data_IF_279347633020
#
_entry.id   IF_279347633020
#
_cell.length_a   1.000
_cell.length_b   1.000
_cell.length_c   1.000
_cell.angle_alpha   90.00
_cell.angle_beta   90.00
_cell.angle_gamma   90.00
#
_symmetry.space_group_name_H-M   'P 1'
#
loop_
_entity.id
_entity.type
_entity.pdbx_description
1 polymer ?
#
# COMPACT_ATOMS: atom_id res chain seq x y z
N UNK A 1 -45.36 -0.48 20.81
CA UNK A 1 -45.43 -1.02 19.52
C UNK A 1 -44.52 0.18 18.52
N UNK A 2 -44.58 0.90 18.27
CA UNK A 2 -44.01 2.03 17.05
C UNK A 2 -42.48 2.16 17.53
N UNK A 3 -42.19 2.35 18.55
CA UNK A 3 -40.63 2.77 19.08
C UNK A 3 -39.90 1.58 18.80
N UNK A 4 -40.33 0.33 19.23
CA UNK A 4 -39.65 -0.77 18.39
C UNK A 4 -38.63 -0.85 17.32
N UNK A 5 -39.62 -0.78 16.18
CA UNK A 5 -39.38 -0.69 15.36
C UNK A 5 -38.37 0.21 14.15
N UNK A 6 -38.29 1.41 15.22
CA UNK A 6 -37.21 2.54 14.70
C UNK A 6 -35.98 2.21 15.51
N UNK A 7 -35.84 1.35 16.16
CA UNK A 7 -34.64 1.24 16.61
C UNK A 7 -33.48 0.37 16.03
N UNK A 8 -34.42 -0.51 14.81
CA UNK A 8 -33.41 -1.83 14.52
C UNK A 8 -32.96 -0.87 12.79
N UNK A 9 -33.19 -0.07 12.75
CA UNK A 9 -33.04 0.45 11.54
C UNK A 9 -31.74 1.44 11.55
N UNK A 10 -31.69 1.94 12.57
CA UNK A 10 -30.30 2.67 12.73
C UNK A 10 -29.30 1.64 13.30
N UNK A 11 -29.35 0.44 13.23
CA UNK A 11 -28.17 -0.18 13.43
C UNK A 11 -27.74 -0.99 12.24
N UNK A 12 -28.16 -0.69 11.09
CA UNK A 12 -27.71 -1.19 9.95
C UNK A 12 -26.79 -0.17 9.15
N UNK A 13 -26.91 0.77 9.75
CA UNK A 13 -26.04 2.03 8.87
C UNK A 13 -24.45 2.10 9.28
N UNK A 14 -23.71 0.96 10.10
CA UNK A 14 -22.97 1.43 11.20
C UNK A 14 -21.59 0.15 10.78
N UNK A 15 -22.00 -0.59 9.98
CA UNK A 15 -21.19 -1.36 8.89
C UNK A 15 -19.86 -1.39 8.37
N UNK A 16 -19.86 0.07 7.22
CA UNK A 16 -19.27 -0.07 6.26
C UNK A 16 -18.14 0.71 6.09
N UNK A 17 -17.76 1.15 7.93
CA UNK A 17 -16.15 1.85 7.54
C UNK A 17 -15.01 1.17 8.15
N UNK A 18 -15.25 -0.46 7.80
CA UNK A 18 -14.64 -1.44 8.65
C UNK A 18 -13.73 -2.04 7.59
N UNK A 19 -13.55 -1.34 6.20
CA UNK A 19 -13.07 -1.83 4.93
C UNK A 19 -12.07 -1.11 3.87
N UNK A 20 -11.53 0.20 4.96
CA UNK A 20 -10.60 0.71 4.61
C UNK A 20 -9.00 0.47 5.30
N UNK A 21 -9.08 -0.93 5.85
CA UNK A 21 -8.03 -2.14 6.60
C UNK A 21 -7.39 -2.15 4.95
N UNK A 22 -6.32 -1.19 4.99
CA UNK A 22 -5.29 -0.96 3.53
C UNK A 22 -4.32 -2.52 3.46
N UNK A 23 -5.13 -3.87 3.12
CA UNK A 23 -4.90 -5.22 3.21
C UNK A 23 -3.90 -5.42 1.69
N UNK A 24 -3.34 -4.34 1.21
CA UNK A 24 -2.37 -4.49 -0.33
C UNK A 24 -1.45 -3.72 -0.13
N UNK A 25 -1.34 -2.71 1.09
CA UNK A 25 0.01 -2.61 1.58
C UNK A 25 1.29 -2.89 0.71
N UNK A 26 2.29 -2.86 0.19
CA UNK A 26 3.27 -3.73 -0.96
C UNK A 26 4.18 -4.23 -0.25
N UNK A 27 4.86 -5.19 0.13
CA UNK A 27 5.66 -5.54 1.01
C UNK A 27 7.04 -5.06 0.71
N UNK A 28 7.92 -4.12 1.79
CA UNK A 28 9.10 -3.72 1.22
C UNK A 28 10.36 -5.16 1.71
N UNK A 29 10.84 -5.02 0.67
CA UNK A 29 12.26 -6.20 1.12
C UNK A 29 13.84 -5.39 0.99
N UNK A 30 14.37 -5.54 1.76
CA UNK A 30 15.89 -5.66 2.36
C UNK A 30 16.82 -6.51 1.23
N UNK A 31 17.24 -5.69 0.05
CA UNK A 31 18.12 -6.17 -0.92
C UNK A 31 19.43 -6.42 -0.38
N UNK A 32 20.07 -5.44 0.15
CA UNK A 32 21.39 -5.34 0.90
C UNK A 32 21.30 -4.14 2.13
N UNK A 33 21.69 -4.94 3.08
CA UNK A 33 21.79 -4.09 4.66
C UNK A 33 23.02 -3.07 4.34
N UNK A 34 24.12 -3.74 3.96
CA UNK A 34 25.41 -2.57 3.91
C UNK A 34 25.09 -1.17 3.48
N UNK A 35 24.50 -1.58 2.22
CA UNK A 35 24.30 -0.53 1.01
C UNK A 35 22.69 0.49 1.34
N UNK A 36 21.69 -0.33 2.45
CA UNK A 36 20.51 0.21 2.62
C UNK A 36 19.68 -0.12 1.53
N UNK A 37 19.71 -0.73 0.58
CA UNK A 37 19.06 -0.46 -0.71
C UNK A 37 17.89 -1.95 -0.60
N UNK A 38 16.52 -1.57 -0.98
CA UNK A 38 15.57 -1.94 -0.65
C UNK A 38 14.90 -1.92 -2.05
N UNK A 39 13.49 -3.20 -1.82
CA UNK A 39 12.72 -2.61 -2.88
C UNK A 39 11.47 -3.42 -2.72
N UNK A 40 10.76 -2.77 -3.22
CA UNK A 40 9.15 -2.92 -2.97
C UNK A 40 8.60 -3.50 -4.42
N UNK A 41 7.37 -4.77 -3.85
CA UNK A 41 7.56 -4.83 -5.15
C UNK A 41 5.78 -4.37 -5.40
N UNK A 42 4.98 -3.60 -6.12
CA UNK A 42 3.60 -3.03 -6.58
C UNK A 42 3.08 -3.58 -7.59
N UNK A 43 2.89 -4.69 -7.77
CA UNK A 43 2.08 -5.62 -8.59
C UNK A 43 0.66 -6.10 -8.43
N UNK A 44 -0.43 -5.79 -9.06
CA UNK A 44 -1.66 -5.63 -8.53
C UNK A 44 -2.63 -4.80 -9.30
N UNK A 45 -4.04 -5.41 -9.35
CA UNK A 45 -5.15 -4.40 -10.21
C UNK A 45 -5.40 -3.09 -10.10
N UNK A 46 -4.55 -2.41 -8.94
CA UNK A 46 -4.57 -0.82 -8.30
C UNK A 46 -3.19 -0.15 -8.80
N UNK A 47 -2.68 -0.45 -9.44
CA UNK A 47 -1.21 -0.47 -9.41
C UNK A 47 -0.38 0.70 -10.24
N UNK A 48 -0.51 2.21 -9.87
CA UNK A 48 0.40 3.15 -10.09
C UNK A 48 1.52 3.34 -9.36
N UNK A 49 2.63 3.28 -9.90
CA UNK A 49 3.73 3.89 -9.51
C UNK A 49 3.71 4.93 -7.77
N UNK A 50 2.49 5.49 -7.90
CA UNK A 50 2.25 6.16 -6.31
C UNK A 50 2.31 5.12 -5.48
N UNK A 51 1.58 4.04 -5.38
CA UNK A 51 1.51 3.39 -4.47
C UNK A 51 3.41 2.62 -4.34
N UNK A 52 4.02 2.28 -5.01
CA UNK A 52 5.42 2.16 -4.57
C UNK A 52 5.76 3.41 -4.01
N UNK A 53 6.11 4.43 -4.26
CA UNK A 53 6.76 5.82 -3.87
C UNK A 53 6.26 5.87 -2.62
N UNK A 54 4.73 5.72 -2.21
CA UNK A 54 3.94 5.85 -0.74
C UNK A 54 4.99 4.61 0.18
N UNK A 55 5.09 3.48 -0.24
CA UNK A 55 5.97 2.75 0.41
C UNK A 55 7.52 2.64 0.52
N UNK A 56 7.98 3.52 -0.18
CA UNK A 56 8.97 3.64 -0.44
C UNK A 56 9.75 4.74 0.93
N UNK A 57 8.51 5.98 0.77
CA UNK A 57 8.30 6.93 1.96
C UNK A 57 8.16 6.37 3.13
N UNK A 58 7.24 5.66 3.67
CA UNK A 58 6.54 5.46 4.33
C UNK A 58 8.15 4.40 5.09
N UNK A 59 8.92 4.12 4.82
CA UNK A 59 10.34 3.23 4.56
C UNK A 59 11.33 3.94 5.35
N UNK A 60 11.30 5.28 4.46
CA UNK A 60 12.54 6.16 4.66
C UNK A 60 11.74 7.21 5.48
N UNK A 61 12.39 8.08 6.22
CA UNK A 61 11.60 9.22 7.16
C UNK A 61 12.13 10.11 6.92
N UNK A 62 13.65 10.43 6.17
CA UNK A 62 14.47 11.37 5.93
C UNK A 62 14.08 11.76 4.13
N UNK A 63 13.18 10.64 3.66
CA UNK A 63 13.21 10.67 2.32
C UNK A 63 14.55 9.38 1.72
N UNK A 64 14.33 8.83 0.68
CA UNK A 64 14.53 8.29 -0.42
C UNK A 64 14.98 8.42 -1.59
N UNK A 65 16.44 7.70 -2.16
CA UNK A 65 16.41 8.03 -3.79
C UNK A 65 15.86 6.72 -4.31
N UNK A 66 15.60 6.57 -5.58
CA UNK A 66 15.58 5.82 -6.66
C UNK A 66 16.08 5.32 -7.08
N UNK A 67 16.34 3.98 -7.24
CA UNK A 67 17.88 3.64 -7.81
C UNK A 67 17.24 2.45 -8.65
N UNK A 68 16.20 2.30 -8.76
CA UNK A 68 15.96 0.66 -10.39
C UNK A 68 14.21 1.11 -10.16
N UNK A 69 14.35 0.80 -11.33
CA UNK A 69 12.37 0.54 -12.02
C UNK A 69 12.61 -0.55 -12.51
N UNK A 70 11.69 -1.73 -12.50
CA UNK A 70 11.58 -2.74 -12.96
C UNK A 70 9.67 -2.92 -13.51
N UNK A 71 9.72 -2.70 -14.81
CA UNK A 71 8.56 -2.92 -15.15
C UNK A 71 7.82 -4.17 -16.51
N UNK A 72 7.29 -4.86 -15.78
CA UNK A 72 6.94 -6.40 -16.62
C UNK A 72 6.12 -5.58 -18.33
N UNK A 73 6.57 -5.70 -19.41
CA UNK A 73 6.04 -5.45 -20.81
C UNK A 73 4.63 -5.84 -20.80
N UNK A 74 4.23 -7.09 -19.92
CA UNK A 74 3.06 -7.68 -19.65
C UNK A 74 2.25 -6.56 -18.88
N UNK A 75 2.35 -5.64 -18.35
CA UNK A 75 1.93 -4.99 -17.16
C UNK A 75 1.32 -5.21 -16.26
N UNK A 76 1.57 -6.32 -15.40
CA UNK A 76 1.61 -6.73 -13.96
C UNK A 76 2.72 -7.22 -13.18
N UNK A 77 4.10 -6.80 -13.34
CA UNK A 77 4.81 -6.24 -12.58
C UNK A 77 4.80 -5.37 -12.83
N UNK A 78 5.48 -4.50 -11.68
CA UNK A 78 6.24 -3.53 -10.66
C UNK A 78 6.90 -3.14 -9.67
N UNK A 79 8.26 -3.34 -9.71
CA UNK A 79 9.33 -3.60 -8.83
C UNK A 79 10.40 -2.03 -8.40
N UNK A 80 10.17 -1.58 -7.47
CA UNK A 80 11.11 -0.52 -7.13
C UNK A 80 11.87 -0.23 -6.37
N UNK A 81 13.37 -0.49 -6.64
CA UNK A 81 14.22 -0.14 -5.77
C UNK A 81 14.98 1.17 -5.38
N UNK A 82 14.81 0.91 -4.52
CA UNK A 82 15.20 2.57 -3.64
C UNK A 82 16.27 2.53 -2.57
N UNK A 83 16.64 3.49 -2.00
CA UNK A 83 17.81 3.21 -0.70
C UNK A 83 17.28 4.80 -0.15
N UNK A 84 17.52 4.48 1.30
CA UNK A 84 17.28 5.45 2.23
C UNK A 84 18.31 6.56 2.40
N UNK A 85 18.18 8.08 2.62
CA UNK A 85 18.96 9.14 2.47
C UNK A 85 19.84 8.86 4.14
#
# INVERSE_FOLDING_TARGET
>A
MKLVMSIVVVLLAAGCAQLTHDQSAPVVRLKNAAQKLMSVDCSGPADDWGVCYSAAGKSCPNGYDVIDKQESTAGGQRVLGFQCK
#
